data_IF_642114298278
#
_entry.id   IF_642114298278
#
_cell.length_a   1.000
_cell.length_b   1.000
_cell.length_c   1.000
_cell.angle_alpha   90.00
_cell.angle_beta   90.00
_cell.angle_gamma   90.00
#
_symmetry.space_group_name_H-M   'P 1'
#
loop_
_entity.id
_entity.type
_entity.pdbx_description
1 polymer ?
#
# COMPACT_ATOMS: atom_id res chain seq x y z
N UNK A 1 -15.38 34.86 12.20
CA UNK A 1 -14.61 33.80 12.67
C UNK A 1 -15.84 33.14 13.34
N UNK A 2 -16.32 31.97 13.24
CA UNK A 2 -17.53 30.71 13.76
C UNK A 2 -17.79 29.83 12.21
N UNK A 3 -17.24 29.50 11.13
CA UNK A 3 -17.66 28.77 10.06
C UNK A 3 -16.88 27.85 9.63
N UNK A 4 -16.01 27.37 10.06
CA UNK A 4 -14.74 26.78 9.66
C UNK A 4 -14.38 25.34 10.68
N UNK A 5 -15.01 24.88 11.44
CA UNK A 5 -14.36 24.38 12.43
C UNK A 5 -14.80 22.84 12.47
N UNK A 6 -15.83 22.86 11.34
CA UNK A 6 -16.55 21.46 11.29
C UNK A 6 -15.75 20.92 9.88
N UNK A 7 -15.21 20.84 9.25
CA UNK A 7 -13.96 20.18 8.51
C UNK A 7 -13.14 19.46 8.34
N UNK A 8 -12.40 19.57 9.79
CA UNK A 8 -11.48 18.59 10.25
C UNK A 8 -11.61 17.63 10.79
N UNK A 9 -13.12 17.12 11.09
CA UNK A 9 -12.37 15.79 11.40
C UNK A 9 -13.08 14.29 10.50
N UNK A 10 -12.65 14.85 9.46
CA UNK A 10 -13.25 13.48 8.32
C UNK A 10 -12.14 13.46 7.12
N UNK A 11 -11.24 13.70 7.84
CA UNK A 11 -9.92 13.36 6.83
C UNK A 11 -8.93 12.36 7.05
N UNK A 12 -9.27 11.64 8.25
CA UNK A 12 -8.56 10.11 8.52
C UNK A 12 -9.19 8.94 8.64
N UNK A 13 -10.37 8.60 7.40
CA UNK A 13 -11.30 7.92 7.34
C UNK A 13 -10.79 7.44 5.92
N UNK A 14 -9.20 7.37 4.73
CA UNK A 14 -9.73 6.41 3.60
C UNK A 14 -8.43 5.38 4.12
N UNK A 15 -9.05 4.27 4.61
CA UNK A 15 -9.37 2.87 4.90
C UNK A 15 -9.57 2.49 3.15
N UNK A 16 -9.08 1.74 2.29
CA UNK A 16 -9.31 0.84 1.61
C UNK A 16 -7.97 0.12 0.71
N UNK A 17 -8.55 -1.26 0.61
CA UNK A 17 -7.66 -1.67 -0.11
C UNK A 17 -6.61 -1.22 -1.41
N UNK A 18 -5.42 -1.72 -1.70
CA UNK A 18 -4.75 -1.43 -3.14
C UNK A 18 -5.38 -3.11 -3.52
N UNK A 19 -5.82 -2.68 -5.01
CA UNK A 19 -6.08 -3.99 -5.57
C UNK A 19 -4.23 -3.95 -6.42
N UNK A 20 -3.72 -4.57 -5.84
CA UNK A 20 -2.09 -4.97 -6.62
C UNK A 20 -1.95 -6.20 -7.02
N UNK A 21 -3.23 -6.23 -8.43
CA UNK A 21 -2.78 -7.24 -9.91
C UNK A 21 -3.60 -6.03 -10.92
N UNK A 22 -2.59 -5.57 -11.64
CA UNK A 22 -2.34 -5.30 -12.99
C UNK A 22 -1.77 -6.87 -13.27
N UNK A 23 -2.26 -7.12 -13.68
CA UNK A 23 -2.44 -8.60 -14.71
C UNK A 23 -0.69 -9.09 -15.33
N UNK A 24 -0.32 -10.03 -14.25
CA UNK A 24 0.65 -10.81 -14.95
C UNK A 24 0.49 -11.80 -15.92
N UNK A 25 0.53 -11.49 -17.13
CA UNK A 25 0.40 -12.51 -18.04
C UNK A 25 1.15 -13.64 -17.92
N UNK A 26 0.18 -14.94 -18.14
CA UNK A 26 0.74 -16.35 -18.11
C UNK A 26 1.48 -16.74 -19.21
N UNK A 27 2.89 -17.01 -19.16
CA UNK A 27 3.81 -17.58 -19.92
C UNK A 27 4.97 -18.00 -19.09
N UNK A 28 5.19 -19.21 -19.03
CA UNK A 28 6.28 -19.59 -18.74
C UNK A 28 7.47 -19.39 -20.31
N UNK A 29 8.42 -18.89 -19.80
CA UNK A 29 9.47 -19.34 -20.96
C UNK A 29 10.62 -20.50 -20.63
N UNK A 30 11.00 -21.32 -21.47
CA UNK A 30 12.01 -22.62 -20.86
C UNK A 30 13.12 -22.10 -20.59
N UNK A 31 13.76 -22.73 -19.41
CA UNK A 31 14.89 -22.60 -19.37
C UNK A 31 16.36 -23.45 -20.11
N UNK A 32 17.20 -22.60 -20.84
CA UNK A 32 18.07 -23.17 -21.22
C UNK A 32 19.91 -22.47 -20.99
N UNK A 33 20.64 -22.64 -20.16
CA UNK A 33 21.20 -21.60 -20.02
C UNK A 33 22.18 -21.84 -21.29
N UNK A 34 23.26 -21.17 -21.89
CA UNK A 34 24.53 -21.42 -22.28
C UNK A 34 25.02 -19.97 -22.24
N UNK A 35 26.30 -19.97 -21.57
CA UNK A 35 27.46 -18.44 -21.73
C UNK A 35 27.99 -18.78 -23.26
N UNK A 36 28.06 -17.62 -23.66
CA UNK A 36 29.12 -16.56 -24.04
C UNK A 36 29.34 -15.35 -24.11
N UNK A 37 30.69 -14.96 -23.51
CA UNK A 37 31.37 -13.56 -23.63
C UNK A 37 31.29 -12.57 -24.35
N UNK A 38 31.92 -10.95 -24.70
CA UNK A 38 31.97 -9.86 -25.24
C UNK A 38 30.87 -9.68 -26.02
N UNK A 39 30.95 -8.62 -26.68
CA UNK A 39 31.73 -6.97 -27.18
C UNK A 39 31.38 -5.96 -26.52
N UNK A 40 31.54 -5.55 -25.67
CA UNK A 40 31.75 -3.69 -26.13
C UNK A 40 31.22 -3.01 -26.67
N UNK A 41 30.39 -2.39 -27.28
CA UNK A 41 29.48 -0.86 -27.98
C UNK A 41 29.06 0.03 -26.80
N UNK A 42 29.42 0.93 -27.21
CA UNK A 42 29.37 2.20 -26.38
C UNK A 42 28.12 2.65 -26.84
N UNK A 43 27.31 3.22 -26.96
CA UNK A 43 25.75 3.90 -27.40
C UNK A 43 25.45 4.95 -26.21
N UNK A 44 25.99 6.18 -26.72
CA UNK A 44 24.77 7.68 -26.52
C UNK A 44 23.75 7.43 -26.39
N UNK A 45 23.35 7.53 -25.30
CA UNK A 45 21.78 7.19 -24.87
C UNK A 45 21.48 9.11 -24.89
N UNK A 46 20.44 9.19 -25.91
CA UNK A 46 19.70 10.33 -25.36
C UNK A 46 18.96 10.03 -24.43
N UNK A 47 19.19 10.49 -23.15
CA UNK A 47 18.09 10.90 -22.68
C UNK A 47 16.39 11.25 -22.71
N UNK A 48 15.54 10.11 -23.09
CA UNK A 48 14.23 10.30 -23.88
C UNK A 48 13.14 11.32 -22.33
N UNK A 49 12.98 12.12 -22.30
CA UNK A 49 11.95 13.41 -21.61
C UNK A 49 10.30 12.20 -21.18
N UNK A 50 10.34 10.88 -22.09
CA UNK A 50 9.70 10.08 -21.20
C UNK A 50 10.07 9.43 -20.16
N UNK A 51 11.23 9.25 -19.34
CA UNK A 51 11.75 8.43 -18.26
C UNK A 51 11.54 9.23 -17.37
N UNK A 52 11.66 10.55 -16.87
CA UNK A 52 11.65 11.44 -16.14
C UNK A 52 10.15 11.71 -15.78
N UNK A 53 8.98 11.40 -16.06
CA UNK A 53 7.56 11.58 -15.78
C UNK A 53 6.51 10.38 -15.92
N UNK A 54 5.72 10.85 -15.64
CA UNK A 54 4.59 9.80 -14.90
C UNK A 54 3.28 10.72 -15.59
N UNK A 55 2.54 10.12 -16.40
CA UNK A 55 0.84 10.18 -16.77
C UNK A 55 0.18 9.59 -15.66
N UNK A 56 -0.31 10.57 -14.97
CA UNK A 56 -1.22 10.68 -13.50
C UNK A 56 -2.85 11.53 -13.75
N UNK A 57 -3.79 10.21 -13.87
CA UNK A 57 -4.96 10.56 -13.58
C UNK A 57 -5.76 10.91 -12.40
N UNK A 58 -5.98 12.24 -12.28
CA UNK A 58 -6.52 12.58 -10.73
C UNK A 58 -8.28 12.31 -10.79
N UNK A 59 -8.71 11.55 -9.57
CA UNK A 59 -9.18 10.71 -9.92
C UNK A 59 -10.55 11.88 -9.14
N UNK A 60 -10.27 13.12 -8.67
CA UNK A 60 -11.12 14.21 -8.45
C UNK A 60 -11.73 14.96 -9.37
N UNK A 61 -10.95 15.40 -10.24
CA UNK A 61 -10.76 16.21 -11.28
C UNK A 61 -11.54 15.42 -12.38
N UNK A 62 -10.89 14.01 -13.18
CA UNK A 62 -10.67 13.12 -13.58
C UNK A 62 -10.05 13.87 -15.17
N UNK A 63 -8.88 14.67 -14.59
CA UNK A 63 -8.04 15.05 -15.65
C UNK A 63 -6.68 13.88 -16.35
N UNK A 64 -6.09 13.94 -16.96
CA UNK A 64 -4.61 13.22 -17.00
C UNK A 64 -3.42 14.10 -17.06
N UNK A 65 -3.03 14.24 -16.98
CA UNK A 65 -1.88 15.32 -15.92
C UNK A 65 -0.40 14.74 -15.97
N UNK A 66 0.84 15.20 -16.86
CA UNK A 66 2.10 14.74 -16.97
C UNK A 66 2.89 15.41 -15.80
N UNK A 67 3.64 14.54 -14.76
CA UNK A 67 4.13 15.23 -13.58
C UNK A 67 5.64 14.30 -13.54
N UNK A 68 6.89 15.21 -12.97
CA UNK A 68 7.40 14.65 -12.87
C UNK A 68 8.29 13.73 -11.70
N UNK A 69 8.81 12.26 -12.90
CA UNK A 69 9.37 11.71 -11.11
C UNK A 69 8.95 11.86 -9.84
N UNK A 70 10.29 13.32 -9.88
CA UNK A 70 10.38 13.77 -8.47
C UNK A 70 9.43 14.43 -7.76
N UNK A 71 8.29 15.08 -8.36
CA UNK A 71 7.23 15.74 -7.55
C UNK A 71 6.36 15.14 -7.74
N UNK A 72 6.11 13.80 -8.07
CA UNK A 72 5.28 12.89 -7.87
C UNK A 72 5.76 11.85 -6.55
N UNK A 73 6.93 11.92 -6.82
CA UNK A 73 7.64 10.73 -5.32
C UNK A 73 7.67 11.90 -3.95
N UNK A 74 6.99 13.85 -4.52
CA UNK A 74 7.43 13.87 -3.40
C UNK A 74 5.89 14.10 -2.62
N UNK A 75 5.26 14.28 -3.36
CA UNK A 75 3.47 14.38 -3.70
C UNK A 75 3.13 12.95 -2.92
N UNK A 76 3.79 11.50 -3.03
CA UNK A 76 2.98 10.27 -2.70
C UNK A 76 3.60 10.32 -1.26
N UNK A 77 4.95 10.80 -0.84
CA UNK A 77 5.74 10.17 0.57
C UNK A 77 5.41 11.38 1.34
N UNK A 78 5.02 12.59 0.66
CA UNK A 78 4.20 13.31 2.11
C UNK A 78 2.85 13.47 2.12
N UNK A 79 1.91 12.58 1.19
CA UNK A 79 1.12 12.05 2.10
C UNK A 79 0.88 10.82 2.48
N UNK A 80 1.75 9.83 2.12
CA UNK A 80 1.55 8.50 2.84
C UNK A 80 2.89 7.78 3.92
N UNK A 81 3.79 8.92 4.12
CA UNK A 81 4.22 8.75 5.34
C UNK A 81 4.70 9.95 6.44
N UNK A 82 4.35 9.68 7.78
CA UNK A 82 4.66 10.78 8.44
C UNK A 82 6.18 11.98 8.10
N UNK A 83 5.91 13.04 8.14
CA UNK A 83 7.33 14.03 7.57
C UNK A 83 8.35 13.40 8.90
N UNK A 84 7.83 13.64 10.05
CA UNK A 84 8.34 13.14 11.46
C UNK A 84 9.24 12.07 11.24
N UNK A 85 9.06 10.93 10.47
CA UNK A 85 9.48 9.55 10.31
C UNK A 85 11.34 9.73 10.33
N UNK A 86 12.50 9.24 10.03
CA UNK A 86 13.37 8.73 10.09
C UNK A 86 13.64 8.87 9.00
N UNK A 87 14.70 9.85 8.34
CA UNK A 87 14.59 9.45 6.97
C UNK A 87 15.28 8.68 6.17
N UNK A 88 16.13 7.58 6.87
CA UNK A 88 16.11 6.52 5.99
C UNK A 88 14.75 5.21 5.87
N UNK A 89 13.74 5.63 6.46
CA UNK A 89 12.39 5.22 6.19
C UNK A 89 11.67 5.83 5.56
N UNK A 90 11.85 7.36 5.18
CA UNK A 90 11.54 8.31 4.18
C UNK A 90 11.90 7.89 2.59
N UNK A 91 13.35 7.76 3.02
CA UNK A 91 13.93 6.98 1.38
C UNK A 91 13.90 5.55 1.02
N UNK A 92 13.25 4.64 2.23
CA UNK A 92 13.06 3.22 1.64
C UNK A 92 11.24 3.44 1.18
N UNK A 93 10.42 4.52 1.49
CA UNK A 93 9.10 4.62 1.07
C UNK A 93 9.65 5.31 -0.40
N UNK A 94 10.09 6.45 -0.53
CA UNK A 94 10.36 7.11 -1.39
C UNK A 94 11.11 6.08 -2.94
N UNK A 95 11.58 5.21 -2.43
CA UNK A 95 12.23 3.88 -3.42
C UNK A 95 10.98 2.99 -3.62
N UNK A 96 10.05 2.10 -3.02
CA UNK A 96 8.96 1.78 -2.78
C UNK A 96 7.97 2.45 -3.59
N UNK A 97 7.64 3.75 -3.34
CA UNK A 97 6.78 4.56 -4.51
C UNK A 97 7.06 4.51 -5.45
N UNK A 98 8.78 4.62 -6.00
CA UNK A 98 8.98 4.60 -7.28
C UNK A 98 8.74 3.26 -8.02
N UNK A 99 9.05 2.74 -7.37
CA UNK A 99 9.20 0.88 -7.85
C UNK A 99 7.53 0.46 -8.27
N UNK A 100 6.56 0.65 -7.60
CA UNK A 100 5.32 0.60 -7.37
C UNK A 100 5.03 1.36 -9.04
N UNK A 101 5.04 2.66 -9.23
CA UNK A 101 4.74 3.48 -10.01
C UNK A 101 5.32 3.17 -11.51
N UNK A 102 6.66 2.71 -11.63
CA UNK A 102 7.08 2.00 -12.48
C UNK A 102 6.46 0.36 -13.17
N UNK A 103 6.54 -0.23 -11.92
CA UNK A 103 5.20 -1.69 -12.09
C UNK A 103 3.49 -1.35 -12.42
N UNK A 104 3.24 -0.52 -12.38
CA UNK A 104 2.38 0.09 -12.63
C UNK A 104 2.00 0.36 -14.34
N UNK A 105 3.29 1.46 -14.34
CA UNK A 105 3.33 1.98 -15.60
C UNK A 105 3.59 0.78 -17.27
N UNK A 106 4.40 -0.04 -16.52
CA UNK A 106 4.62 -1.28 -17.45
C UNK A 106 3.49 -2.18 -17.21
N UNK A 107 2.66 -1.91 -16.26
CA UNK A 107 1.27 -3.13 -16.24
C UNK A 107 0.47 -2.11 -17.26
N UNK A 108 -0.17 -0.86 -17.49
CA UNK A 108 -0.25 -0.06 -18.31
C UNK A 108 0.12 -0.51 -19.44
N UNK A 109 1.03 -0.38 -20.13
CA UNK A 109 1.99 -0.18 -21.62
C UNK A 109 1.42 -2.20 -21.75
N UNK A 110 1.33 -2.68 -21.10
CA UNK A 110 0.94 -4.40 -21.45
C UNK A 110 -0.43 -4.57 -21.50
N UNK A 111 -1.23 -3.85 -20.59
CA UNK A 111 -2.46 -4.14 -20.84
C UNK A 111 -3.24 -2.79 -19.93
N UNK A 112 -3.54 -2.00 -21.39
CA UNK A 112 -4.24 -0.85 -20.55
C UNK A 112 -5.70 -0.77 -20.26
N UNK A 113 -5.65 -0.44 -19.09
CA UNK A 113 -6.74 0.50 -18.24
C UNK A 113 -7.37 1.33 -18.89
N UNK A 114 -8.77 1.04 -19.74
CA UNK A 114 -9.55 2.62 -20.12
C UNK A 114 -10.31 3.36 -19.61
N UNK A 115 -10.24 2.77 -17.49
CA UNK A 115 -10.36 4.00 -17.10
C UNK A 115 -9.28 5.32 -16.46
N UNK A 116 -8.64 5.06 -17.05
CA UNK A 116 -7.20 5.61 -16.39
C UNK A 116 -7.21 6.73 -17.47
N UNK A 117 -7.97 6.43 -18.72
CA UNK A 117 -7.64 7.61 -19.71
C UNK A 117 -6.24 7.49 -20.84
N UNK A 118 -5.81 6.64 -20.56
CA UNK A 118 -3.95 6.67 -20.97
C UNK A 118 -3.17 7.20 -19.96
N UNK A 119 -3.43 7.11 -18.66
CA UNK A 119 -2.55 7.67 -17.85
C UNK A 119 -1.85 6.05 -16.84
N UNK A 120 -0.59 6.34 -16.40
CA UNK A 120 0.35 5.03 -15.97
C UNK A 120 -0.79 4.98 -14.63
N UNK A 121 -0.71 5.92 -13.92
CA UNK A 121 -1.46 5.78 -12.60
C UNK A 121 -2.75 6.24 -12.06
N UNK A 122 -3.23 6.10 -10.92
CA UNK A 122 -4.17 7.33 -10.49
C UNK A 122 -4.06 7.77 -8.97
N UNK A 123 -4.66 9.33 -9.34
CA UNK A 123 -4.60 9.50 -7.43
C UNK A 123 -5.57 9.05 -6.43
N UNK A 124 -6.20 7.92 -6.89
CA UNK A 124 -7.03 7.28 -6.13
C UNK A 124 -6.58 6.62 -5.13
N UNK A 125 -6.15 6.41 -3.93
CA UNK A 125 -5.84 5.72 -2.79
C UNK A 125 -6.69 4.21 -2.88
N UNK A 126 -7.69 4.03 -3.04
CA UNK A 126 -8.51 2.75 -3.24
C UNK A 126 -7.84 1.93 -4.22
N UNK A 127 -6.90 2.52 -5.41
CA UNK A 127 -6.52 1.72 -6.45
C UNK A 127 -4.99 2.13 -6.99
N UNK A 128 -4.29 3.04 -6.35
CA UNK A 128 -2.86 3.44 -6.15
C UNK A 128 -2.23 4.17 -5.14
N UNK A 129 -1.69 4.69 -5.31
CA UNK A 129 -0.78 5.19 -3.72
C UNK A 129 -1.63 6.65 -3.34
N UNK A 130 -1.56 6.74 -2.29
CA UNK A 130 -1.92 8.43 -1.90
C UNK A 130 -1.18 9.39 -2.50
N UNK A 131 -1.16 10.53 -2.66
CA UNK A 131 -0.93 11.56 -3.67
C UNK A 131 -1.02 12.92 -3.05
N UNK A 132 -0.70 14.37 -2.73
CA UNK A 132 -0.78 15.49 -2.47
C UNK A 132 -0.53 15.96 -3.48
N UNK A 133 -0.84 17.40 -3.96
CA UNK A 133 0.16 18.29 -4.77
C UNK A 133 0.85 19.32 -3.26
N UNK A 134 1.78 19.97 -4.28
CA UNK A 134 2.24 21.03 -3.25
C UNK A 134 1.87 22.18 -2.88
N UNK A 135 0.36 22.62 -3.41
CA UNK A 135 -0.80 23.37 -2.84
C UNK A 135 -1.20 22.29 -1.46
N UNK A 136 -1.57 21.07 -1.88
CA UNK A 136 -2.24 20.41 -0.73
C UNK A 136 -1.51 20.11 0.32
N UNK A 137 -0.14 19.89 -0.11
CA UNK A 137 0.83 19.42 1.23
C UNK A 137 1.17 20.50 1.61
N UNK A 138 1.54 22.17 1.45
CA UNK A 138 1.29 23.17 1.86
C UNK A 138 0.13 23.40 2.94
N UNK A 139 -1.32 23.17 2.46
CA UNK A 139 -2.46 23.24 3.81
C UNK A 139 -2.14 22.20 4.44
N UNK A 140 -1.80 20.89 4.22
CA UNK A 140 -1.86 20.05 5.20
C UNK A 140 -1.00 20.05 6.07
N UNK A 141 0.26 20.98 5.99
CA UNK A 141 1.76 20.86 6.61
C UNK A 141 1.53 22.30 6.95
N UNK A 142 0.84 23.15 6.90
CA UNK A 142 0.74 24.58 7.56
C UNK A 142 1.97 25.31 7.51
N UNK A 143 2.17 26.18 8.90
CA UNK A 143 3.90 26.48 9.27
C UNK A 143 5.13 25.61 8.97
N UNK A 144 4.62 24.06 9.06
CA UNK A 144 6.12 23.60 9.08
C UNK A 144 5.88 22.98 7.66
N UNK A 145 5.40 23.53 6.83
CA UNK A 145 5.58 22.75 5.33
C UNK A 145 7.03 22.66 4.86
N UNK A 146 7.90 24.19 5.59
CA UNK A 146 8.93 24.20 4.32
C UNK A 146 9.97 23.33 4.80
N UNK A 147 9.55 23.06 6.16
CA UNK A 147 10.43 22.40 6.96
C UNK A 147 10.61 20.73 6.89
N UNK A 148 9.19 20.45 6.85
CA UNK A 148 9.05 18.76 6.19
C UNK A 148 9.06 18.93 4.66
N UNK A 149 8.85 19.57 4.09
CA UNK A 149 9.27 19.75 2.79
C UNK A 149 10.54 19.41 2.01
N UNK A 150 11.36 20.14 2.94
CA UNK A 150 12.75 19.97 2.35
C UNK A 150 13.42 18.96 3.12
N UNK A 151 12.73 17.95 3.95
CA UNK A 151 13.29 16.42 4.40
C UNK A 151 12.40 15.91 3.18
N UNK A 152 11.66 15.69 2.90
CA UNK A 152 10.92 14.90 2.27
C UNK A 152 11.04 14.75 0.77
N UNK A 153 11.79 16.48 0.58
CA UNK A 153 12.32 16.40 -1.42
C UNK A 153 13.66 15.79 -0.99
N UNK A 154 14.79 16.32 0.30
CA UNK A 154 16.03 15.67 -0.04
C UNK A 154 16.04 13.99 0.61
N UNK A 155 14.70 13.80 0.94
CA UNK A 155 14.93 12.09 1.16
C UNK A 155 14.56 11.47 -0.53
N UNK A 156 13.75 11.99 -1.01
CA UNK A 156 13.86 11.62 -2.55
C UNK A 156 14.90 11.86 -3.47
N UNK A 157 15.20 13.20 -3.38
CA UNK A 157 16.38 13.69 -4.14
C UNK A 157 17.63 12.61 -3.96
N UNK A 158 17.70 12.00 -3.01
CA UNK A 158 18.69 11.15 -2.58
C UNK A 158 18.56 9.67 -2.83
N UNK A 159 17.45 9.81 -3.08
CA UNK A 159 17.16 8.41 -4.04
C UNK A 159 16.47 7.61 -5.13
N UNK A 160 15.92 8.70 -5.86
CA UNK A 160 14.98 8.59 -6.39
C UNK A 160 15.67 7.98 -8.22
N UNK A 161 16.98 7.84 -8.18
CA UNK A 161 17.46 6.95 -9.22
C UNK A 161 17.27 5.53 -9.05
N UNK A 162 16.95 5.24 -7.84
CA UNK A 162 16.79 4.02 -6.93
C UNK A 162 15.50 2.84 -7.00
N UNK A 163 15.56 2.00 -7.57
CA UNK A 163 14.03 0.93 -7.67
C UNK A 163 14.59 -0.11 -7.00
N UNK A 164 13.99 -1.16 -6.12
CA UNK A 164 13.38 -2.46 -6.20
C UNK A 164 13.02 -3.07 -7.24
N UNK A 165 14.22 -4.43 -7.31
CA UNK A 165 13.93 -5.33 -8.53
C UNK A 165 13.76 -6.87 -8.18
N UNK A 166 13.36 -7.82 -8.70
CA UNK A 166 13.43 -9.20 -8.41
C UNK A 166 13.34 -9.84 -10.32
N UNK A 167 14.67 -10.26 -10.42
CA UNK A 167 14.46 -10.87 -11.72
C UNK A 167 14.55 -9.88 -13.02
N UNK A 168 15.66 -8.52 -12.82
CA UNK A 168 15.58 -7.46 -13.57
C UNK A 168 14.30 -6.80 -13.54
N UNK A 169 13.49 -6.99 -13.11
CA UNK A 169 11.85 -6.05 -13.51
C UNK A 169 12.06 -5.51 -12.04
N UNK A 170 11.52 -4.43 -12.33
CA UNK A 170 10.31 -3.73 -10.75
C UNK A 170 9.63 -4.40 -10.30
N UNK A 171 9.35 -5.07 -9.01
CA UNK A 171 8.30 -5.37 -8.23
C UNK A 171 7.49 -4.76 -7.77
N UNK A 172 6.41 -5.47 -7.52
CA UNK A 172 5.04 -4.75 -6.68
C UNK A 172 4.96 -4.60 -5.35
N UNK A 173 5.90 -3.03 -5.07
CA UNK A 173 6.71 -2.95 -4.19
C UNK A 173 5.01 -2.22 -2.95
N UNK A 174 4.48 -2.95 -2.67
CA UNK A 174 3.30 -3.29 -1.28
C UNK A 174 4.21 -2.53 -0.65
N UNK A 175 2.99 -1.66 0.05
CA UNK A 175 3.69 -1.28 1.45
C UNK A 175 2.30 -0.68 2.21
N UNK A 176 2.28 -0.88 3.77
CA UNK A 176 1.32 -0.57 4.32
C UNK A 176 1.35 0.25 5.79
N UNK A 177 0.64 0.66 6.70
CA UNK A 177 0.96 1.52 7.89
C UNK A 177 1.25 0.46 8.85
N UNK A 178 0.73 -0.55 9.81
CA UNK A 178 1.23 -0.60 10.43
C UNK A 178 0.77 -2.20 10.37
N UNK A 179 1.54 -3.49 10.50
CA UNK A 179 1.39 -5.04 10.21
C UNK A 179 0.46 -5.31 11.74
N UNK A 180 0.12 -6.63 11.54
CA UNK A 180 -0.86 -6.90 12.65
C UNK A 180 0.81 -7.62 13.99
N UNK A 181 1.87 -7.50 13.26
CA UNK A 181 3.09 -7.96 14.41
C UNK A 181 3.76 -9.02 13.05
N UNK A 182 3.18 -9.60 11.89
CA UNK A 182 3.62 -10.20 11.35
C UNK A 182 3.13 -9.94 9.62
N UNK A 183 3.67 -9.68 8.46
CA UNK A 183 3.67 -9.06 7.15
C UNK A 183 2.63 -10.45 6.43
N UNK A 184 1.92 -9.68 5.63
CA UNK A 184 0.76 -10.89 5.38
C UNK A 184 1.50 -11.95 3.63
N UNK A 185 1.13 -12.43 3.71
CA UNK A 185 1.00 -13.32 2.05
C UNK A 185 0.08 -12.68 0.81
N UNK A 186 0.71 -11.95 0.00
CA UNK A 186 -0.54 -11.72 -1.05
C UNK A 186 -1.49 -12.58 -1.25
N UNK A 187 -1.30 -14.03 -1.31
CA UNK A 187 -2.84 -14.59 -1.95
C UNK A 187 -3.40 -14.59 -0.49
N UNK A 188 -3.42 -14.22 0.65
CA UNK A 188 -4.73 -14.05 1.47
C UNK A 188 -4.94 -12.54 1.22
N UNK A 189 -4.43 -11.69 0.70
CA UNK A 189 -5.19 -10.77 0.37
C UNK A 189 -5.65 -9.97 -1.13
N UNK A 190 -4.97 -11.17 -2.01
CA UNK A 190 -5.42 -10.68 -3.56
C UNK A 190 -5.33 -12.10 -4.52
N UNK A 191 -5.30 -12.90 -4.05
CA UNK A 191 -4.98 -14.57 -4.33
C UNK A 191 -4.44 -14.55 -5.23
N UNK A 192 -2.84 -14.31 -4.84
CA UNK A 192 -1.91 -14.23 -5.80
C UNK A 192 -0.63 -14.34 -5.23
N UNK A 193 0.25 -15.68 -4.64
CA UNK A 193 1.30 -15.15 -3.99
C UNK A 193 2.78 -14.56 -4.88
N UNK A 194 3.52 -14.05 -4.20
CA UNK A 194 5.19 -13.09 -5.54
C UNK A 194 5.90 -13.97 -4.49
N UNK A 195 7.10 -14.05 -5.25
CA UNK A 195 8.64 -14.77 -4.27
C UNK A 195 9.01 -13.45 -3.32
N UNK A 196 9.03 -12.39 -3.85
CA UNK A 196 9.69 -11.67 -3.22
C UNK A 196 8.50 -10.51 -1.89
N UNK A 197 7.67 -11.13 -1.95
CA UNK A 197 6.51 -11.05 -0.42
C UNK A 197 6.09 -11.74 -0.14
N UNK A 198 7.28 -12.21 1.37
CA UNK A 198 6.71 -13.03 1.97
C UNK A 198 6.79 -12.79 3.46
N UNK A 199 6.07 -13.24 4.25
CA UNK A 199 5.56 -12.83 5.60
C UNK A 199 7.34 -12.74 6.66
N UNK A 200 7.32 -11.62 6.62
CA UNK A 200 8.38 -11.36 8.01
C UNK A 200 7.79 -10.66 9.32
N UNK A 201 8.42 -10.93 10.03
CA UNK A 201 7.95 -10.14 11.62
C UNK A 201 8.55 -8.66 11.46
N UNK A 202 7.77 -8.44 12.20
CA UNK A 202 7.26 -6.54 12.35
C UNK A 202 7.55 -5.94 13.51
N UNK A 203 8.47 -6.43 14.79
CA UNK A 203 8.08 -5.95 15.75
C UNK A 203 7.68 -4.37 16.08
N UNK A 204 8.12 -3.80 15.41
CA UNK A 204 8.45 -2.10 15.21
C UNK A 204 6.65 -1.55 15.39
N UNK A 205 6.05 -2.52 14.60
CA UNK A 205 4.42 -2.43 14.80
C UNK A 205 3.71 -2.61 15.74
N UNK A 206 4.69 -2.77 16.90
CA UNK A 206 3.70 -2.87 18.16
C UNK A 206 4.35 -2.06 19.03
N UNK A 207 4.79 -1.37 18.92
CA UNK A 207 5.10 0.33 19.41
C UNK A 207 4.17 1.40 18.97
N UNK A 208 3.62 1.31 17.61
CA UNK A 208 2.66 2.31 16.91
C UNK A 208 1.70 2.49 17.75
N UNK A 209 1.65 3.81 17.57
CA UNK A 209 0.18 4.66 18.67
C UNK A 209 -1.11 3.90 18.79
N UNK A 210 -1.37 4.21 17.31
CA UNK A 210 -2.49 3.27 16.54
C UNK A 210 -2.35 1.51 16.29
N UNK A 211 -1.47 0.71 17.24
CA UNK A 211 -1.42 -0.66 16.99
C UNK A 211 -3.01 -1.30 17.29
N UNK A 212 -3.09 -0.64 17.99
CA UNK A 212 -4.67 -1.14 18.17
C UNK A 212 -5.57 -0.62 18.30
N UNK A 213 -6.73 -0.75 17.68
CA UNK A 213 -7.87 -0.33 17.71
C UNK A 213 -9.35 -1.16 18.06
N UNK A 214 -10.43 0.03 18.38
CA UNK A 214 -11.34 -0.47 18.57
C UNK A 214 -13.11 0.07 17.74
N UNK A 215 -13.78 -0.65 17.47
CA UNK A 215 -14.77 -0.13 16.52
C UNK A 215 -16.04 -1.10 16.95
N UNK A 216 -17.25 -0.81 17.30
CA UNK A 216 -18.27 -1.00 18.17
C UNK A 216 -19.63 -0.37 17.35
N UNK A 217 -20.28 -1.26 16.96
CA UNK A 217 -21.62 -1.55 15.87
C UNK A 217 -22.72 -2.01 16.60
N UNK A 218 -23.90 -1.14 16.59
CA UNK A 218 -25.14 -2.30 17.35
C UNK A 218 -25.57 -2.88 16.33
N UNK A 219 -26.38 -4.02 16.25
CA UNK A 219 -26.95 -5.10 15.36
C UNK A 219 -27.35 -4.34 14.25
N UNK A 220 -28.22 -3.63 13.86
CA UNK A 220 -28.70 -2.56 13.04
C UNK A 220 -27.58 -2.17 12.16
N UNK A 221 -26.72 -1.78 12.74
CA UNK A 221 -25.61 -0.82 11.77
C UNK A 221 -25.05 -2.52 11.28
N UNK A 222 -24.34 -2.94 11.86
CA UNK A 222 -23.57 -4.62 11.20
C UNK A 222 -24.81 -5.22 10.50
N UNK A 223 -25.83 -5.25 10.72
CA UNK A 223 -27.02 -5.85 9.58
C UNK A 223 -27.13 -4.97 8.07
N UNK A 224 -27.05 -3.64 8.31
CA UNK A 224 -27.20 -2.50 7.37
C UNK A 224 -25.51 -2.66 6.59
N UNK A 225 -24.39 -2.72 7.30
CA UNK A 225 -23.57 -2.73 6.36
C UNK A 225 -22.89 -3.86 5.43
N UNK A 226 -23.11 -4.88 6.31
CA UNK A 226 -23.01 -6.18 6.00
C UNK A 226 -24.24 -6.01 4.88
N UNK A 227 -24.78 -6.25 4.59
CA UNK A 227 -26.30 -6.73 3.44
C UNK A 227 -26.32 -5.35 2.26
N UNK A 228 -25.17 -3.80 2.86
CA UNK A 228 -25.16 -3.24 1.55
C UNK A 228 -23.53 -3.87 0.90
N UNK A 229 -22.52 -4.91 1.34
CA UNK A 229 -22.12 -5.43 1.01
C UNK A 229 -21.74 -7.05 -0.07
N UNK A 230 -22.48 -7.66 0.85
CA UNK A 230 -22.76 -9.23 0.47
C UNK A 230 -24.51 -9.58 0.26
N UNK A 231 -24.67 -10.07 -0.89
CA UNK A 231 -26.19 -10.81 -1.20
C UNK A 231 -26.21 -12.09 -0.45
N UNK A 232 -27.31 -12.99 -0.28
CA UNK A 232 -27.46 -14.08 0.05
C UNK A 232 -27.46 -14.39 1.53
N UNK A 233 -26.92 -13.47 2.85
CA UNK A 233 -27.14 -13.81 4.24
C UNK A 233 -28.36 -13.63 4.24
N UNK A 234 -28.70 -15.02 5.25
CA UNK A 234 -29.66 -15.37 5.70
C UNK A 234 -29.96 -15.48 7.16
N UNK A 235 -30.12 -14.08 7.90
CA UNK A 235 -29.89 -13.63 8.93
C UNK A 235 -30.82 -14.52 9.87
N UNK A 236 -30.89 -14.76 11.22
CA UNK A 236 -30.95 -15.22 12.11
C UNK A 236 -31.36 -14.53 13.07
N UNK A 237 -32.16 -15.25 14.23
CA UNK A 237 -33.05 -14.09 15.39
C UNK A 237 -32.08 -13.46 16.35
N UNK A 238 -30.65 -14.18 16.29
CA UNK A 238 -29.19 -14.13 17.43
C UNK A 238 -28.56 -13.58 16.88
N UNK A 239 -28.33 -12.31 17.00
CA UNK A 239 -27.43 -11.61 16.72
C UNK A 239 -25.99 -11.81 16.58
N UNK A 240 -25.61 -12.82 18.26
CA UNK A 240 -24.17 -13.41 18.48
C UNK A 240 -23.95 -14.34 17.88
N UNK A 241 -24.70 -15.06 16.72
CA UNK A 241 -24.56 -16.04 15.97
C UNK A 241 -24.48 -15.65 14.57
N UNK A 242 -24.38 -14.59 14.26
CA UNK A 242 -24.14 -13.61 12.59
C UNK A 242 -22.98 -13.86 12.07
N UNK A 243 -21.95 -13.58 13.05
CA UNK A 243 -20.27 -14.34 12.27
C UNK A 243 -19.95 -15.19 13.04
N UNK A 244 -19.09 -15.89 12.06
CA UNK A 244 -18.26 -17.23 12.39
C UNK A 244 -17.23 -16.90 11.84
N UNK A 245 -16.27 -16.59 12.79
CA UNK A 245 -14.58 -16.66 12.18
C UNK A 245 -14.22 -18.51 12.27
N UNK A 246 -13.99 -18.46 10.66
CA UNK A 246 -13.60 -20.10 10.03
C UNK A 246 -12.18 -20.30 10.11
N UNK A 247 -11.34 -19.62 9.56
CA UNK A 247 -10.01 -19.92 9.51
C UNK A 247 -9.29 -18.28 9.55
N UNK A 248 -7.91 -18.59 9.97
CA UNK A 248 -7.16 -17.33 10.15
C UNK A 248 -5.76 -17.68 9.28
N UNK A 249 -4.97 -16.93 8.57
CA UNK A 249 -3.71 -16.78 7.96
C UNK A 249 -2.65 -17.15 8.96
N UNK A 250 -1.45 -17.19 8.57
CA UNK A 250 -0.37 -17.55 9.64
C UNK A 250 0.00 -16.40 10.23
N UNK A 251 -0.02 -15.07 9.58
CA UNK A 251 -0.29 -13.52 10.10
C UNK A 251 -0.94 -13.34 11.44
N UNK A 252 -2.33 -14.11 11.31
CA UNK A 252 -2.99 -14.30 12.22
C UNK A 252 -4.61 -13.16 11.67
N UNK A 253 -4.63 -12.87 10.53
CA UNK A 253 -5.53 -11.80 9.79
C UNK A 253 -6.72 -13.08 9.78
N UNK A 254 -7.82 -12.65 9.92
CA UNK A 254 -8.93 -13.36 9.50
C UNK A 254 -9.26 -13.83 7.89
N UNK A 255 -9.09 -15.03 7.55
CA UNK A 255 -8.64 -15.76 6.26
C UNK A 255 -10.34 -16.36 5.88
N UNK A 256 -11.39 -16.72 6.75
CA UNK A 256 -12.38 -17.27 6.41
C UNK A 256 -13.09 -16.60 7.51
N UNK A 257 -14.58 -16.24 7.19
CA UNK A 257 -15.64 -16.32 8.10
C UNK A 257 -16.83 -16.65 7.11
N UNK A 258 -17.86 -17.18 8.44
CA UNK A 258 -19.34 -16.84 7.89
C UNK A 258 -20.27 -15.79 8.44
N UNK A 259 -20.96 -15.39 7.29
CA UNK A 259 -21.91 -14.52 7.73
C UNK A 259 -23.42 -15.23 7.74
N UNK A 260 -24.14 -16.10 8.32
CA UNK A 260 -25.28 -16.54 8.42
C UNK A 260 -25.41 -17.17 7.16
N UNK A 261 -24.21 -18.31 6.78
CA UNK A 261 -24.46 -19.56 5.64
C UNK A 261 -23.79 -18.54 4.94
N UNK A 262 -23.38 -17.27 4.92
CA UNK A 262 -22.58 -16.22 3.25
C UNK A 262 -20.94 -16.37 3.89
N UNK A 263 -20.46 -17.50 3.37
CA UNK A 263 -18.78 -17.47 3.14
C UNK A 263 -18.21 -16.36 2.79
N UNK A 264 -17.13 -15.28 3.38
CA UNK A 264 -16.61 -14.27 3.05
C UNK A 264 -15.09 -14.30 3.44
N UNK A 265 -13.86 -13.39 2.63
CA UNK A 265 -13.06 -12.84 3.27
C UNK A 265 -12.72 -11.72 4.75
N UNK A 266 -11.53 -12.39 4.91
CA UNK A 266 -11.56 -10.73 6.29
C UNK A 266 -11.39 -9.45 5.54
N UNK A 267 -10.25 -9.82 4.47
CA UNK A 267 -10.65 -8.60 3.54
C UNK A 267 -11.86 -7.87 4.17
N UNK A 268 -12.73 -8.59 3.08
CA UNK A 268 -14.15 -8.24 2.71
C UNK A 268 -14.65 -7.80 3.92
N UNK A 269 -14.97 -8.41 5.10
CA UNK A 269 -15.63 -7.87 6.49
C UNK A 269 -14.51 -6.58 7.27
N UNK A 270 -13.68 -6.91 6.72
CA UNK A 270 -12.38 -5.36 7.47
C UNK A 270 -13.16 -4.02 6.65
N UNK A 271 -13.31 -4.49 5.26
CA UNK A 271 -13.66 -3.23 4.04
C UNK A 271 -15.00 -2.92 4.57
N UNK A 272 -15.99 -3.72 4.82
CA UNK A 272 -17.57 -3.57 5.27
C UNK A 272 -17.86 -3.26 6.38
N UNK A 273 -16.97 -3.56 7.98
CA UNK A 273 -17.06 -2.79 8.71
C UNK A 273 -16.65 -1.75 8.81
N UNK A 274 -15.53 -1.03 7.73
CA UNK A 274 -14.40 -0.48 8.70
C UNK A 274 -13.43 -0.48 9.66
N UNK A 275 -13.11 -1.36 9.45
CA UNK A 275 -12.02 -1.94 10.33
C UNK A 275 -10.39 -1.52 9.88
N UNK A 276 -9.35 -1.43 10.65
CA UNK A 276 -8.31 -0.86 10.23
C UNK A 276 -7.68 -2.02 9.90
N UNK A 277 -7.88 -3.24 9.98
CA UNK A 277 -7.32 -4.29 9.39
C UNK A 277 -8.34 -5.51 9.03
N UNK A 278 -7.91 -6.99 8.84
CA UNK A 278 -8.48 -8.13 8.74
C UNK A 278 -7.68 -9.00 9.83
N UNK A 279 -6.84 -8.57 11.11
CA UNK A 279 -6.23 -9.05 12.14
C UNK A 279 -7.63 -8.01 12.90
N UNK A 280 -8.74 -9.04 13.40
CA UNK A 280 -9.50 -8.31 14.95
C UNK A 280 -10.08 -9.80 14.81
N UNK A 281 -10.24 -9.78 16.71
CA UNK A 281 -11.31 -10.67 16.98
C UNK A 281 -12.57 -9.99 17.72
N UNK A 282 -13.77 -10.07 17.80
CA UNK A 282 -14.97 -9.67 18.46
C UNK A 282 -15.54 -10.36 19.62
N UNK A 283 -16.68 -9.24 20.17
CA UNK A 283 -17.35 -10.11 20.81
C UNK A 283 -18.77 -9.57 20.72
N UNK A 284 -19.73 -9.49 21.48
CA UNK A 284 -21.16 -9.48 21.12
C UNK A 284 -21.79 -9.48 22.73
N UNK A 285 -22.24 -8.10 23.50
CA UNK A 285 -22.85 -8.19 24.57
C UNK A 285 -23.74 -6.70 24.98
N UNK A 286 -24.76 -6.96 25.00
CA UNK A 286 -25.67 -5.57 24.98
C UNK A 286 -26.32 -4.76 23.61
N UNK A 287 -26.32 -6.24 22.63
CA UNK A 287 -26.95 -5.78 21.52
C UNK A 287 -26.03 -5.02 20.10
N UNK A 288 -24.62 -4.99 20.96
CA UNK A 288 -23.56 -4.83 20.07
C UNK A 288 -22.33 -5.11 20.01
N UNK A 289 -21.60 -5.63 18.75
CA UNK A 289 -20.33 -5.94 18.84
C UNK A 289 -19.31 -4.87 18.57
N UNK A 290 -18.39 -5.83 19.13
CA UNK A 290 -16.93 -5.19 19.84
C UNK A 290 -16.13 -5.56 18.93
N UNK A 291 -15.51 -4.78 18.02
CA UNK A 291 -14.13 -5.65 17.30
C UNK A 291 -12.73 -4.49 18.08
N UNK A 292 -11.63 -5.48 18.40
CA UNK A 292 -10.95 -5.57 18.59
C UNK A 292 -9.83 -5.89 17.07
N UNK A 293 -9.20 -4.92 17.21
CA UNK A 293 -8.44 -5.13 15.50
C UNK A 293 -7.03 -4.16 16.08
N UNK A 294 -5.89 -5.32 15.25
CA UNK A 294 -4.41 -4.71 15.51
C UNK A 294 -3.85 -4.57 14.22
N UNK A 295 -3.27 -3.85 13.65
CA UNK A 295 -2.09 -3.18 12.99
C UNK A 295 -3.23 -2.27 11.99
N UNK A 296 -3.30 -1.64 10.85
CA UNK A 296 -3.48 -0.83 10.16
C UNK A 296 -3.04 -0.99 8.85
N UNK A 297 -3.75 -1.69 7.74
CA UNK A 297 -3.66 -1.78 6.75
C UNK A 297 -3.91 -3.09 5.90
N UNK A 298 -3.57 -3.02 4.45
CA UNK A 298 -3.00 -4.97 4.44
C UNK A 298 -2.44 -5.75 4.67
N UNK A 299 -1.32 -5.28 5.25
CA UNK A 299 -0.55 -6.00 6.21
C UNK A 299 0.73 -6.76 5.18
N UNK A 300 0.57 -6.77 3.52
CA UNK A 300 1.59 -6.93 2.83
C UNK A 300 2.60 -6.22 2.22
N UNK A 301 3.81 -6.61 2.35
CA UNK A 301 5.11 -5.88 2.27
C UNK A 301 5.54 -4.85 3.16
N UNK A 302 5.57 -4.01 2.58
CA UNK A 302 6.99 -3.05 3.83
C UNK A 302 5.79 -2.03 4.78
N UNK A 303 6.07 -2.68 6.15
CA UNK A 303 5.50 -1.90 7.00
C UNK A 303 5.81 -0.41 7.17
N UNK A 304 4.92 0.67 7.26
CA UNK A 304 5.59 1.96 7.70
C UNK A 304 5.98 2.68 8.49
N UNK A 305 5.63 1.83 9.70
CA UNK A 305 6.33 1.85 11.18
C UNK A 305 7.32 1.08 11.85
N UNK A 306 6.88 -0.27 11.17
CA UNK A 306 8.08 -0.82 11.31
C UNK A 306 8.83 -0.51 10.33
N UNK A 307 9.28 0.22 9.29
CA UNK A 307 10.31 0.68 8.29
C UNK A 307 11.05 1.75 9.22
N UNK A 308 10.11 3.09 10.02
CA UNK A 308 10.63 3.63 10.93
C UNK A 308 11.48 3.34 12.20
N UNK A 309 10.79 2.26 12.98
CA UNK A 309 11.39 1.43 13.75
C UNK A 309 13.00 1.21 13.44
N UNK A 310 13.18 0.37 12.27
CA UNK A 310 14.44 0.01 11.75
C UNK A 310 15.03 0.44 11.58
N UNK A 311 14.72 1.97 11.13
CA UNK A 311 15.24 3.18 10.89
C UNK A 311 16.09 3.71 12.37
N UNK A 312 15.67 3.76 13.04
CA UNK A 312 15.64 4.13 14.54
C UNK A 312 16.60 3.30 14.91
N UNK A 313 16.96 2.10 14.80
CA UNK A 313 17.53 1.19 14.93
C UNK A 313 19.30 1.02 14.25
N UNK A 314 19.26 2.33 13.23
CA UNK A 314 20.14 2.74 12.59
C UNK A 314 20.78 1.63 11.03
N UNK A 315 19.80 1.21 10.88
CA UNK A 315 19.39 0.51 9.23
C UNK A 315 19.24 1.27 8.44
N UNK A 316 19.57 1.37 7.37
CA UNK A 316 19.41 2.12 6.08
C UNK A 316 18.24 1.74 5.34
N UNK A 317 18.07 2.24 4.19
CA UNK A 317 16.99 2.27 3.33
C UNK A 317 16.90 0.87 2.42
N UNK A 318 18.31 0.85 2.32
CA UNK A 318 18.59 -0.70 1.76
C UNK A 318 18.30 -1.84 2.27
N UNK A 319 18.43 -2.18 4.01
CA UNK A 319 18.27 -2.73 4.61
C UNK A 319 17.10 -2.95 4.90
N UNK A 320 15.88 -2.06 5.07
CA UNK A 320 14.82 -1.68 5.52
C UNK A 320 14.02 -2.65 4.37
N UNK A 321 14.22 -2.27 3.14
CA UNK A 321 13.80 -2.75 1.73
C UNK A 321 13.97 -4.24 1.37
N UNK A 322 15.56 -4.95 1.60
CA UNK A 322 15.68 -6.12 1.80
C UNK A 322 15.26 -6.80 2.78
N UNK A 323 14.60 -6.14 3.87
CA UNK A 323 14.33 -6.90 5.22
C UNK A 323 12.37 -7.50 4.80
N UNK A 324 12.07 -5.98 4.36
CA UNK A 324 10.07 -6.43 3.65
C UNK A 324 10.52 -7.46 2.37
N UNK A 325 10.91 -7.39 1.79
CA UNK A 325 11.00 -7.82 0.34
C UNK A 325 12.26 -8.89 -0.03
N UNK A 326 11.53 -9.96 -0.09
CA UNK A 326 12.89 -11.49 -0.36
C UNK A 326 13.45 -11.18 -1.63
N UNK A 327 14.79 -11.48 -1.23
CA UNK A 327 15.62 -11.87 -2.62
C UNK A 327 15.53 -10.93 -3.78
N UNK A 328 15.62 -9.61 -2.94
CA UNK A 328 15.67 -8.52 -4.06
C UNK A 328 16.70 -7.87 -4.04
N UNK A 329 16.85 -6.69 -5.42
CA UNK A 329 17.92 -5.79 -5.14
C UNK A 329 17.65 -4.74 -5.54
N UNK A 330 18.06 -3.62 -4.56
CA UNK A 330 18.14 -2.07 -4.80
C UNK A 330 19.16 -1.49 -5.66
N UNK A 331 18.32 -1.18 -6.83
CA UNK A 331 19.09 -0.91 -8.17
C UNK A 331 19.19 0.44 -8.68
N UNK A 332 20.04 1.21 -9.49
CA UNK A 332 20.12 2.52 -10.07
C UNK A 332 19.02 2.08 -11.82
N UNK A 333 18.44 2.79 -12.24
CA UNK A 333 17.50 2.67 -13.15
C UNK A 333 18.57 2.64 -14.61
N UNK A 334 19.26 2.90 -14.19
CA UNK A 334 20.00 3.00 -15.66
C UNK A 334 20.91 1.31 -15.67
N UNK A 335 20.37 0.76 -14.99
CA UNK A 335 20.80 -0.43 -15.18
C UNK A 335 19.61 -1.28 -15.65
N UNK A 336 18.60 -1.19 -15.17
CA UNK A 336 17.50 -2.03 -15.54
C UNK A 336 16.55 -2.09 -17.11
N UNK A 337 17.21 -0.62 -17.87
CA UNK A 337 16.60 -0.49 -19.47
C UNK A 337 17.60 -0.90 -20.41
N UNK A 338 18.81 -1.77 -19.56
CA UNK A 338 19.38 -2.44 -20.44
C UNK A 338 19.32 -3.66 -21.20
#
# INVERSE_FOLDING_TARGET
MKRYLSIFASLALFIITIPCLAFIGTSKPPYTSKKTSSVIASSDTKKTADADNFKLYNHKTKKVETISVRDYLIGVVGAEMPASFHTEALKAQAVASHTYALNMKSGQQKSPNKSLNGADLSTDPATSQSYMTNEELKEFYGEHFDTYYKKISGAVDSVIDKVVIYQNEPIAAAFHSISGGLTEDPANVWGKSLDYLKPVLSDGDFLAPDYESKVTLTSDEMKTKLSAKFSGIQWTAEPAKWITIKTLTDSKSVKEADICGTTVSGTDLRSALGLNSAYFTFSFADGKFTFDVKGKGHGVGMSQYGADYLARQGKSYEDILKYYYSDVAVAALEKTIG
#
